data_IF_334889632105
#
_entry.id   IF_334889632105
#
_cell.length_a   1.000
_cell.length_b   1.000
_cell.length_c   1.000
_cell.angle_alpha   90.00
_cell.angle_beta   90.00
_cell.angle_gamma   90.00
#
_symmetry.space_group_name_H-M   'P 1'
#
loop_
_entity.id
_entity.type
_entity.pdbx_description
1 polymer ?
#
# COMPACT_ATOMS: atom_id res chain seq x y z
N UNK A 1 -21.42 -17.45 6.64
CA UNK A 1 -20.90 -16.90 7.05
C UNK A 1 -21.07 -15.62 7.38
N UNK A 2 -20.87 -14.56 7.56
CA UNK A 2 -20.86 -13.30 7.44
C UNK A 2 -19.42 -12.84 6.76
N UNK A 3 -19.08 -12.46 5.67
CA UNK A 3 -17.69 -12.14 5.43
C UNK A 3 -17.14 -10.95 5.71
N UNK A 4 -16.11 -11.01 6.38
CA UNK A 4 -15.28 -9.56 7.03
C UNK A 4 -15.42 -8.41 6.18
N UNK A 5 -15.66 -7.16 6.39
CA UNK A 5 -16.03 -6.04 6.09
C UNK A 5 -14.46 -5.13 5.92
N UNK A 6 -13.78 -5.07 4.38
CA UNK A 6 -12.68 -5.13 4.59
C UNK A 6 -12.11 -3.71 3.63
N UNK A 7 -11.24 -2.50 4.79
CA UNK A 7 -11.03 -1.23 3.64
C UNK A 7 -9.57 -1.13 3.56
N UNK A 8 -9.44 -0.22 2.50
CA UNK A 8 -8.16 0.24 2.15
C UNK A 8 -7.72 1.63 2.39
N UNK A 9 -6.71 1.85 3.16
CA UNK A 9 -6.97 3.70 3.10
C UNK A 9 -5.23 3.78 2.54
N UNK A 10 -5.19 5.18 2.18
CA UNK A 10 -3.86 5.83 1.69
C UNK A 10 -4.13 7.30 1.79
N UNK A 11 -3.34 7.82 2.06
CA UNK A 11 -3.09 9.56 2.18
C UNK A 11 -2.41 9.57 0.40
N UNK A 12 -2.93 10.86 -0.30
CA UNK A 12 -2.38 10.85 -1.76
C UNK A 12 -2.17 12.15 -2.14
N UNK A 13 -1.26 12.74 -2.68
CA UNK A 13 -0.66 14.13 -3.38
C UNK A 13 -0.52 13.84 -5.26
N UNK A 14 -1.25 14.65 -6.32
CA UNK A 14 -0.32 14.74 -7.41
C UNK A 14 -0.23 13.30 -7.71
N UNK A 15 -1.39 12.53 -7.74
CA UNK A 15 -1.34 10.48 -8.14
C UNK A 15 -1.94 10.65 -9.43
N UNK A 16 -2.52 11.51 -10.54
CA UNK A 16 -3.42 11.92 -11.04
C UNK A 16 -3.41 10.72 -12.25
N UNK A 17 -1.76 10.35 -12.71
CA UNK A 17 -1.53 9.27 -13.39
C UNK A 17 -1.71 7.80 -13.01
N UNK A 18 -1.72 7.74 -11.91
CA UNK A 18 -1.63 6.71 -11.93
C UNK A 18 -2.70 5.50 -10.69
N UNK A 19 -3.57 6.42 -9.90
CA UNK A 19 -4.57 6.47 -9.05
C UNK A 19 -5.83 5.68 -9.71
N UNK A 20 -6.11 5.63 -10.73
CA UNK A 20 -7.04 5.33 -11.31
C UNK A 20 -6.50 3.92 -11.03
N UNK A 21 -5.65 3.27 -11.74
CA UNK A 21 -4.89 1.98 -11.92
C UNK A 21 -5.04 1.43 -9.99
N UNK A 22 -4.37 2.28 -9.13
CA UNK A 22 -4.14 1.61 -7.90
C UNK A 22 -5.96 1.82 -7.12
N UNK A 23 -7.05 2.22 -7.38
CA UNK A 23 -8.23 1.99 -7.28
C UNK A 23 -8.89 0.99 -7.41
N UNK A 24 -8.62 0.56 -8.89
CA UNK A 24 -9.08 -0.52 -9.85
C UNK A 24 -8.51 -1.73 -9.08
N UNK A 25 -6.76 -1.89 -8.95
CA UNK A 25 -6.61 -2.64 -8.60
C UNK A 25 -7.11 -3.36 -7.02
N UNK A 26 -6.84 -2.60 -6.71
CA UNK A 26 -7.45 -2.98 -4.58
C UNK A 26 -8.81 -3.50 -5.14
N UNK A 27 -9.59 -2.91 -5.94
CA UNK A 27 -11.15 -3.57 -6.30
C UNK A 27 -11.28 -4.62 -6.69
N UNK A 28 -9.94 -5.18 -7.79
CA UNK A 28 -9.80 -6.11 -7.94
C UNK A 28 -9.82 -7.29 -7.54
N UNK A 29 -8.47 -6.83 -6.47
CA UNK A 29 -8.26 -7.53 -5.30
C UNK A 29 -9.24 -8.19 -4.19
N UNK A 30 -10.43 -7.39 -4.28
CA UNK A 30 -11.50 -7.75 -3.35
C UNK A 30 -11.65 -6.99 -2.01
N UNK A 31 -10.82 -5.54 -2.12
CA UNK A 31 -11.32 -4.63 -1.04
C UNK A 31 -12.70 -4.03 -1.17
N UNK A 32 -13.17 -3.65 -0.29
CA UNK A 32 -14.91 -3.24 -0.54
C UNK A 32 -14.88 -2.14 -0.11
N UNK A 33 -14.28 -1.34 0.36
CA UNK A 33 -13.96 0.45 0.31
C UNK A 33 -12.79 0.96 0.30
N UNK A 34 -12.65 1.68 -0.28
CA UNK A 34 -11.11 2.56 -0.66
C UNK A 34 -11.67 4.05 0.57
N UNK A 35 -10.49 4.09 1.26
CA UNK A 35 -10.67 5.42 2.11
C UNK A 35 -9.14 5.97 2.01
N UNK A 36 -9.81 7.24 1.01
CA UNK A 36 -8.85 8.16 -0.04
C UNK A 36 -8.80 9.38 0.88
N UNK A 37 -7.51 9.87 1.71
CA UNK A 37 -6.89 11.08 2.05
C UNK A 37 -6.11 12.17 0.98
N UNK A 38 -6.53 12.71 0.08
CA UNK A 38 -6.29 13.86 -0.93
C UNK A 38 -5.70 14.98 0.02
N UNK A 39 -4.87 14.80 0.04
CA UNK A 39 -3.55 16.10 0.56
C UNK A 39 -3.01 17.13 -0.63
N UNK A 40 -4.17 18.19 -0.79
CA UNK A 40 -3.82 19.17 -1.62
C UNK A 40 -3.42 19.09 -3.00
N UNK A 41 -4.00 17.53 -3.67
CA UNK A 41 -3.71 17.37 -4.82
C UNK A 41 -3.80 19.04 -5.63
N UNK A 42 -2.85 18.96 -6.49
CA UNK A 42 -3.68 20.07 -7.72
C UNK A 42 -3.71 19.72 -9.44
N UNK A 43 -3.28 18.33 -9.71
CA UNK A 43 -3.64 17.78 -10.83
C UNK A 43 -5.17 17.04 -10.69
N UNK A 44 -5.24 16.02 -11.67
CA UNK A 44 -6.46 15.18 -12.25
C UNK A 44 -6.96 14.42 -11.37
N UNK A 45 -5.99 14.21 -9.98
CA UNK A 45 -6.24 13.45 -8.99
C UNK A 45 -7.76 13.58 -8.45
N UNK A 46 -7.76 14.29 -8.06
CA UNK A 46 -9.66 14.31 -7.65
C UNK A 46 -10.68 14.03 -8.35
N UNK A 47 -10.53 14.83 -9.62
CA UNK A 47 -11.61 14.48 -10.59
C UNK A 47 -11.79 12.73 -10.68
N UNK A 48 -10.60 12.02 -10.75
CA UNK A 48 -10.44 10.50 -11.22
C UNK A 48 -10.97 10.14 -9.94
N UNK A 49 -10.34 10.31 -8.48
CA UNK A 49 -11.21 9.63 -7.01
C UNK A 49 -12.71 9.94 -7.16
N UNK A 50 -13.60 10.97 -8.28
CA UNK A 50 -14.76 10.85 -7.72
C UNK A 50 -15.28 10.43 -8.75
N UNK A 51 -14.55 10.22 -9.94
CA UNK A 51 -15.23 9.26 -11.42
C UNK A 51 -15.35 7.92 -10.27
N UNK A 52 -13.95 7.09 -10.14
CA UNK A 52 -13.94 5.87 -9.39
C UNK A 52 -14.93 5.71 -7.66
N UNK A 53 -15.58 6.53 -8.03
CA UNK A 53 -16.58 6.36 -6.34
C UNK A 53 -17.77 6.28 -7.15
N UNK A 54 -18.09 6.55 -8.21
CA UNK A 54 -19.19 5.86 -9.00
C UNK A 54 -19.25 4.59 -9.22
N UNK A 55 -18.30 3.69 -9.15
CA UNK A 55 -17.77 2.57 -9.82
C UNK A 55 -17.76 1.52 -8.76
N UNK A 56 -16.97 2.30 -7.26
CA UNK A 56 -16.34 1.44 -6.38
C UNK A 56 -16.92 2.58 -4.91
N UNK A 57 -16.95 1.42 -4.20
CA UNK A 57 -17.66 2.22 -2.64
C UNK A 57 -15.81 3.31 -2.16
N UNK A 58 -15.81 4.15 -2.37
CA UNK A 58 -14.39 5.43 -2.26
C UNK A 58 -14.75 6.47 -1.27
N UNK A 59 -14.41 5.92 -0.28
CA UNK A 59 -14.57 7.18 1.07
C UNK A 59 -13.49 8.70 0.61
N UNK A 60 -13.97 9.63 0.22
CA UNK A 60 -13.23 10.85 0.23
C UNK A 60 -12.78 11.68 0.97
N UNK A 61 -11.74 12.17 1.35
CA UNK A 61 -11.84 12.88 2.77
C UNK A 61 -10.53 14.23 1.98
N UNK A 62 -10.84 15.31 1.70
CA UNK A 62 -10.02 16.71 1.63
C UNK A 62 -9.08 16.70 2.91
N UNK A 63 -8.17 16.46 2.52
CA UNK A 63 -7.19 16.18 3.80
C UNK A 63 -5.96 17.64 3.68
N UNK A 64 -6.54 18.95 4.12
CA UNK A 64 -5.67 19.87 4.14
C UNK A 64 -4.54 20.11 5.07
N UNK A 65 -3.66 19.04 5.01
CA UNK A 65 -2.47 19.24 6.06
C UNK A 65 -0.91 19.34 5.82
N UNK A 66 -0.44 20.30 6.26
CA UNK A 66 0.92 20.56 5.73
C UNK A 66 1.94 20.36 7.03
N UNK A 67 1.78 20.23 8.09
CA UNK A 67 2.97 19.76 8.32
C UNK A 67 3.07 18.23 8.71
N UNK A 68 4.34 17.83 9.08
CA UNK A 68 5.18 16.22 9.44
C UNK A 68 3.94 15.01 9.42
N UNK A 69 3.21 15.24 10.34
CA UNK A 69 1.83 14.11 10.75
C UNK A 69 0.61 14.17 9.94
N UNK A 70 0.84 14.33 8.98
CA UNK A 70 -0.27 14.43 8.00
C UNK A 70 -0.87 13.14 7.28
N UNK A 71 0.21 12.48 7.04
CA UNK A 71 -0.29 10.85 7.03
C UNK A 71 -0.53 10.07 8.08
N UNK A 72 0.49 10.22 9.45
CA UNK A 72 -0.54 9.42 10.78
C UNK A 72 -1.42 9.89 11.07
N UNK A 73 -2.17 11.01 11.17
CA UNK A 73 -3.03 11.97 11.97
C UNK A 73 -4.23 10.94 10.50
N UNK A 74 -4.27 11.36 9.21
CA UNK A 74 -5.13 10.41 8.25
C UNK A 74 -5.36 9.08 8.93
N UNK A 75 -4.21 8.17 8.82
CA UNK A 75 -4.23 6.63 8.88
C UNK A 75 -5.06 6.93 10.58
N UNK A 76 -4.72 7.48 11.52
CA UNK A 76 -5.28 7.38 13.01
C UNK A 76 -6.65 7.95 12.68
N UNK A 77 -7.17 9.00 12.07
CA UNK A 77 -8.43 9.08 11.94
C UNK A 77 -9.33 8.35 11.24
N UNK A 78 -8.97 7.89 10.32
CA UNK A 78 -9.68 6.55 9.34
C UNK A 78 -9.82 5.24 10.46
N UNK A 79 -8.89 5.00 11.69
CA UNK A 79 -9.40 3.83 12.44
C UNK A 79 -10.42 4.91 13.16
N UNK A 80 -9.81 5.81 13.91
CA UNK A 80 -11.76 6.24 14.56
C UNK A 80 -12.86 6.08 13.98
N UNK A 81 -12.69 6.91 12.73
CA UNK A 81 -13.97 7.01 11.99
C UNK A 81 -14.45 5.89 11.52
N UNK A 82 -13.78 5.15 11.38
CA UNK A 82 -14.82 4.12 10.23
C UNK A 82 -14.51 2.44 11.67
N UNK A 83 -14.13 2.43 12.47
CA UNK A 83 -13.91 1.48 13.61
C UNK A 83 -15.24 1.01 13.65
N UNK A 84 -16.66 1.13 13.40
CA UNK A 84 -17.56 0.43 13.42
C UNK A 84 -17.87 -0.14 12.26
N UNK A 85 -17.64 0.28 11.13
CA UNK A 85 -17.65 0.14 9.86
C UNK A 85 -16.83 -1.31 9.11
N UNK A 86 -15.56 -1.21 9.57
CA UNK A 86 -15.06 -2.23 8.95
C UNK A 86 -14.17 -3.08 9.87
N UNK A 87 -13.67 -4.45 9.74
CA UNK A 87 -13.82 -5.65 10.87
C UNK A 87 -11.63 -5.22 10.78
N UNK A 88 -11.77 -4.73 9.23
CA UNK A 88 -10.35 -4.78 9.02
C UNK A 88 -9.90 -3.38 8.11
N UNK A 89 -8.69 -2.57 8.88
CA UNK A 89 -8.67 -1.32 7.66
C UNK A 89 -6.76 -2.05 7.31
N UNK A 90 -6.68 -1.99 5.91
CA UNK A 90 -4.95 -2.20 5.58
C UNK A 90 -4.51 -0.24 5.14
N UNK A 91 -3.23 -0.15 5.35
CA UNK A 91 -2.85 1.19 5.02
C UNK A 91 -1.88 0.87 3.98
N UNK A 92 -2.23 1.77 3.12
CA UNK A 92 -0.67 1.55 2.05
C UNK A 92 -0.60 2.59 1.22
N UNK A 93 0.74 3.20 0.45
CA UNK A 93 0.73 4.33 -0.03
C UNK A 93 0.61 4.17 -1.44
N UNK A 94 0.42 5.15 -3.03
CA UNK A 94 0.03 5.35 -3.89
C UNK A 94 0.85 4.90 -5.08
N UNK A 95 2.24 3.89 -4.38
CA UNK A 95 2.98 3.30 -5.31
C UNK A 95 2.93 1.65 -4.32
N UNK A 96 2.21 1.02 -3.92
CA UNK A 96 2.26 -0.24 -3.15
C UNK A 96 0.74 -1.17 -3.31
N UNK A 97 0.90 -2.01 -3.53
CA UNK A 97 -0.08 -2.62 -4.01
C UNK A 97 -0.17 -3.82 -3.56
N UNK A 98 -1.22 -4.36 -2.31
CA UNK A 98 -1.38 -5.26 -1.58
C UNK A 98 -2.41 -6.28 -1.90
N UNK A 99 -1.77 -7.36 -2.52
CA UNK A 99 -2.76 -8.49 -2.37
C UNK A 99 -2.42 -10.25 -1.46
N UNK A 100 -3.28 -10.79 -1.80
CA UNK A 100 -2.61 -12.43 -1.17
C UNK A 100 -1.95 -13.16 -1.99
N UNK A 101 -1.00 -13.96 -1.28
CA UNK A 101 0.08 -14.41 -2.57
C UNK A 101 -0.84 -15.58 -3.33
N UNK A 102 -1.73 -16.23 -2.33
CA UNK A 102 -2.99 -17.30 -3.66
C UNK A 102 -3.66 -16.84 -4.27
N UNK A 103 -4.28 -16.48 -5.06
CA UNK A 103 -5.51 -16.57 -5.94
C UNK A 103 -6.80 -16.50 -5.45
N UNK A 104 -6.92 -16.00 -4.14
CA UNK A 104 -7.97 -15.67 -2.53
C UNK A 104 -8.58 -14.07 -3.19
N UNK A 105 -9.77 -14.32 -2.99
CA UNK A 105 -9.91 -12.75 -2.36
C UNK A 105 -9.03 -12.39 -1.14
N UNK A 106 -8.93 -11.19 -0.93
CA UNK A 106 -8.45 -10.63 0.23
C UNK A 106 -9.41 -11.26 1.19
N UNK A 107 -10.58 -10.84 0.95
CA UNK A 107 -11.42 -11.39 2.55
C UNK A 107 -11.02 -12.34 2.91
N UNK A 108 -11.57 -13.59 2.01
CA UNK A 108 -11.17 -15.24 2.35
C UNK A 108 -9.78 -14.69 3.13
N UNK A 109 -8.72 -14.31 2.81
CA UNK A 109 -7.63 -14.30 3.08
C UNK A 109 -7.72 -13.99 4.68
N UNK A 110 -8.23 -12.86 5.02
CA UNK A 110 -8.40 -12.28 6.27
C UNK A 110 -9.48 -13.07 7.07
N UNK A 111 -10.61 -13.59 6.76
CA UNK A 111 -11.37 -14.17 7.26
C UNK A 111 -10.83 -15.63 8.08
N UNK A 112 -9.67 -16.04 7.43
CA UNK A 112 -8.38 -17.13 8.52
C UNK A 112 -8.28 -16.18 9.68
N UNK A 113 -8.31 -15.22 9.81
CA UNK A 113 -8.02 -14.12 11.09
C UNK A 113 -8.61 -13.80 12.09
N UNK A 114 -10.59 -14.25 11.89
CA UNK A 114 -11.38 -13.42 11.96
C UNK A 114 -11.82 -13.62 13.61
N UNK A 115 -11.59 -15.19 13.99
CA UNK A 115 -11.55 -15.49 15.28
C UNK A 115 -10.41 -15.73 15.85
N UNK A 116 -8.95 -15.04 15.56
CA UNK A 116 -7.90 -15.00 16.36
C UNK A 116 -7.47 -13.47 17.09
N UNK A 117 -7.13 -13.67 18.15
CA UNK A 117 -6.87 -12.29 19.16
C UNK A 117 -5.52 -11.67 18.14
N UNK A 118 -5.60 -10.93 17.24
CA UNK A 118 -4.83 -10.65 16.41
C UNK A 118 -5.22 -8.88 16.44
N UNK A 119 -4.54 -7.94 16.51
CA UNK A 119 -4.45 -6.84 16.31
C UNK A 119 -4.62 -5.67 15.24
N UNK A 120 -3.06 -6.90 14.60
CA UNK A 120 -2.52 -6.12 13.52
C UNK A 120 -1.94 -7.50 12.74
N UNK A 121 -2.02 -7.05 11.36
CA UNK A 121 -1.01 -8.27 10.30
C UNK A 121 -0.17 -7.23 9.63
N UNK A 122 1.37 -7.96 10.21
CA UNK A 122 2.25 -6.60 9.15
C UNK A 122 2.61 -7.79 7.90
N UNK A 123 2.29 -6.84 6.77
CA UNK A 123 2.64 -7.61 5.44
C UNK A 123 4.18 -6.67 4.60
N UNK A 124 5.02 -7.63 4.34
CA UNK A 124 6.22 -7.09 3.60
C UNK A 124 6.25 -6.73 2.41
N UNK A 125 6.82 -5.65 2.27
CA UNK A 125 7.40 -5.15 0.85
C UNK A 125 8.17 -6.56 0.00
N UNK A 126 7.49 -6.10 -1.49
CA UNK A 126 8.24 -7.03 -2.34
C UNK A 126 8.68 -5.96 -3.22
N UNK A 127 10.33 -5.01 -3.37
CA UNK A 127 10.01 -3.99 -4.03
C UNK A 127 10.78 -4.39 -5.68
N UNK A 128 9.90 -3.60 -6.51
CA UNK A 128 9.93 -3.72 -7.75
C UNK A 128 10.39 -2.23 -8.13
N UNK A 129 11.71 -2.85 -9.33
CA UNK A 129 12.61 -1.91 -10.42
C UNK A 129 12.07 -1.63 -11.38
N UNK A 130 12.23 -1.21 -12.51
CA UNK A 130 12.35 -0.06 -13.49
C UNK A 130 11.81 -1.27 -14.43
N UNK A 131 11.65 -2.81 -14.21
CA UNK A 131 11.92 -3.48 -15.48
C UNK A 131 12.72 -3.47 -16.93
N UNK A 132 13.58 -2.44 -16.66
CA UNK A 132 14.43 -1.73 -17.82
C UNK A 132 14.05 -0.74 -18.45
N UNK A 133 12.61 0.18 -17.63
CA UNK A 133 12.16 1.27 -18.42
C UNK A 133 12.31 2.52 -18.27
N UNK A 134 12.57 3.72 -19.33
CA UNK A 134 13.02 4.63 -19.51
C UNK A 134 11.90 5.51 -18.99
N UNK A 135 10.91 5.57 -19.75
CA UNK A 135 10.21 6.33 -20.28
C UNK A 135 8.43 5.78 -19.31
N UNK A 136 7.47 6.33 -19.60
CA UNK A 136 6.55 5.54 -19.04
C UNK A 136 5.91 4.86 -19.49
N UNK A 137 5.32 3.42 -19.33
CA UNK A 137 4.53 2.29 -19.98
C UNK A 137 3.31 2.71 -20.27
N UNK A 138 3.27 2.23 -21.98
CA UNK A 138 1.92 2.55 -22.70
C UNK A 138 0.74 1.86 -22.11
N UNK A 139 0.98 0.69 -21.30
CA UNK A 139 0.16 0.14 -19.97
C UNK A 139 0.39 0.00 -18.69
N UNK A 140 -0.63 -0.26 -17.97
CA UNK A 140 -0.42 -0.13 -16.67
C UNK A 140 0.66 -0.61 -15.74
N UNK A 141 0.85 -0.02 -14.53
CA UNK A 141 2.42 -0.10 -13.84
C UNK A 141 2.50 -1.91 -13.36
N UNK A 142 1.07 -2.36 -12.77
CA UNK A 142 1.27 -3.81 -12.06
C UNK A 142 1.33 -4.86 -13.49
N UNK A 143 1.69 -4.63 -14.75
CA UNK A 143 1.93 -5.40 -16.24
C UNK A 143 3.20 -4.88 -16.59
N UNK A 144 3.10 -3.58 -16.57
CA UNK A 144 5.05 -3.11 -16.89
C UNK A 144 6.22 -3.50 -15.86
N UNK A 145 5.52 -2.95 -14.69
CA UNK A 145 6.78 -3.80 -13.94
C UNK A 145 7.12 -4.74 -12.93
N UNK A 146 7.15 -5.49 -13.70
CA UNK A 146 7.25 -7.21 -13.17
C UNK A 146 8.93 -7.65 -12.62
N UNK A 147 9.64 -6.71 -12.82
CA UNK A 147 10.74 -7.49 -12.20
C UNK A 147 11.47 -6.51 -10.80
N UNK A 148 11.66 -7.42 -9.78
CA UNK A 148 11.57 -7.22 -8.23
C UNK A 148 13.33 -7.70 -7.67
N UNK A 149 13.32 -7.27 -6.27
CA UNK A 149 14.24 -7.45 -5.79
C UNK A 149 14.45 -9.16 -5.52
N UNK A 150 15.81 -9.63 -4.59
CA UNK A 150 15.09 -10.66 -3.82
C UNK A 150 14.98 -10.14 -2.93
N UNK A 151 14.46 -11.52 -2.19
CA UNK A 151 13.73 -11.38 -1.20
C UNK A 151 14.84 -10.73 0.34
N UNK A 152 16.06 -10.97 -0.01
CA UNK A 152 17.19 -10.97 1.06
C UNK A 152 17.41 -9.04 1.03
N UNK A 153 16.55 -8.29 0.20
CA UNK A 153 17.09 -6.61 0.19
C UNK A 153 16.51 -6.13 1.22
N UNK A 154 16.99 -5.92 1.81
CA UNK A 154 16.96 -4.87 3.34
C UNK A 154 15.61 -4.30 3.35
N UNK A 155 15.18 -3.54 1.67
CA UNK A 155 14.01 -2.70 2.29
C UNK A 155 12.80 -3.77 2.68
N UNK A 156 13.27 -4.83 2.08
CA UNK A 156 11.46 -5.99 1.69
C UNK A 156 11.40 -6.26 3.44
N UNK A 157 12.06 -5.82 4.20
CA UNK A 157 11.49 -5.94 5.60
C UNK A 157 10.73 -5.43 6.14
N UNK A 158 10.77 -3.80 5.14
CA UNK A 158 9.59 -2.91 5.75
C UNK A 158 8.07 -3.76 5.55
N UNK A 159 6.91 -3.63 6.22
CA UNK A 159 5.92 -4.17 6.31
C UNK A 159 4.99 -2.55 6.20
N UNK A 160 3.91 -2.80 5.70
CA UNK A 160 2.63 -1.79 5.90
C UNK A 160 1.79 -3.03 6.50
N UNK A 161 0.76 -1.96 7.57
CA UNK A 161 -0.23 -3.07 8.46
C UNK A 161 -1.55 -3.16 8.15
N UNK A 162 -2.26 -4.28 8.53
CA UNK A 162 -3.82 -4.57 8.24
C UNK A 162 -3.94 -4.44 9.55
N UNK A 163 -5.40 -3.90 10.21
CA UNK A 163 -5.53 -4.04 11.49
C UNK A 163 -6.73 -3.82 11.55
N UNK A 164 -7.21 -4.31 12.62
CA UNK A 164 -8.63 -4.23 13.61
C UNK A 164 -8.14 -3.08 14.18
N UNK A 165 -9.77 -1.78 13.57
CA UNK A 165 -9.48 -0.82 13.70
C UNK A 165 -10.00 -0.40 15.38
N UNK A 166 -10.83 -1.31 16.34
CA UNK A 166 -11.28 -1.50 17.71
C UNK A 166 -9.65 -1.83 18.36
N UNK A 167 -9.17 -2.30 17.76
CA UNK A 167 -7.71 -2.64 18.47
C UNK A 167 -6.88 -1.52 18.66
N UNK A 168 -6.89 -0.60 17.50
CA UNK A 168 -6.13 0.78 17.78
C UNK A 168 -5.66 1.61 18.26
N UNK A 169 -4.56 1.62 19.12
CA UNK A 169 -4.51 2.58 20.12
C UNK A 169 -3.63 3.95 19.92
N UNK A 170 -2.35 3.39 19.19
CA UNK A 170 -1.98 4.98 18.45
C UNK A 170 -1.62 4.51 17.47
N UNK A 171 -0.93 5.52 16.24
CA UNK A 171 -0.20 5.08 15.04
C UNK A 171 0.76 6.14 15.37
N UNK A 172 2.16 5.19 15.36
CA UNK A 172 3.68 5.94 15.80
C UNK A 172 4.22 6.58 14.27
N UNK A 173 3.87 5.45 13.36
CA UNK A 173 4.63 5.61 11.87
C UNK A 173 3.76 4.98 10.68
N UNK A 174 3.27 5.56 9.56
CA UNK A 174 2.82 4.98 8.45
C UNK A 174 2.98 3.10 8.31
N UNK A 175 4.13 2.68 8.93
CA UNK A 175 4.63 1.38 9.29
C UNK A 175 4.07 0.49 10.35
N UNK A 176 3.66 1.46 11.42
CA UNK A 176 3.96 0.13 12.77
C UNK A 176 2.40 1.46 13.91
N UNK A 177 1.32 0.61 13.92
CA UNK A 177 -0.03 0.66 14.96
C UNK A 177 0.72 0.20 16.58
N UNK A 178 -0.08 0.88 17.03
CA UNK A 178 0.05 0.51 18.83
C UNK A 178 -1.55 0.10 18.79
N UNK A 179 -1.31 -1.39 19.22
CA UNK A 179 -2.51 -2.37 19.28
C UNK A 179 -2.72 -3.05 20.96
N UNK A 180 -4.24 -3.33 21.43
CA UNK A 180 -4.47 -3.76 22.55
C UNK A 180 -4.50 -5.54 22.11
N UNK A 181 -4.10 -6.08 21.20
CA UNK A 181 -3.90 -7.23 20.79
C UNK A 181 -2.70 -7.63 20.05
N UNK A 182 -2.18 -9.01 20.09
CA UNK A 182 -0.90 -9.12 19.09
C UNK A 182 -0.73 -8.63 17.73
N UNK A 183 0.39 -8.66 17.27
CA UNK A 183 0.83 -8.50 16.20
C UNK A 183 0.89 -9.95 15.26
N UNK A 184 0.90 -10.39 14.00
CA UNK A 184 1.32 -11.30 13.77
C UNK A 184 1.91 -10.92 12.37
N UNK A 185 2.10 -11.68 11.56
CA UNK A 185 2.94 -12.01 10.25
C UNK A 185 1.68 -12.06 8.96
N UNK A 186 2.09 -12.08 7.95
CA UNK A 186 1.22 -12.26 7.22
C UNK A 186 0.83 -14.02 6.68
N UNK A 187 1.60 -14.44 7.62
CA UNK A 187 1.35 -16.47 7.59
C UNK A 187 0.37 -16.50 8.86
N UNK A 188 0.66 -15.21 9.47
CA UNK A 188 -0.01 -15.50 10.85
C UNK A 188 0.94 -16.29 11.82
N UNK A 189 2.14 -16.05 11.75
CA UNK A 189 2.90 -16.36 12.82
C UNK A 189 3.09 -15.10 14.03
N UNK A 190 3.45 -14.88 15.27
CA UNK A 190 4.24 -14.37 16.16
C UNK A 190 5.19 -12.87 14.99
N UNK A 191 4.89 -11.87 14.94
CA UNK A 191 5.40 -11.05 14.19
C UNK A 191 6.64 -10.65 15.44
N UNK A 192 7.79 -10.69 15.01
CA UNK A 192 9.13 -10.10 15.10
C UNK A 192 9.90 -8.78 14.47
N UNK A 193 10.41 -8.16 15.66
CA UNK A 193 10.54 -7.03 15.03
C UNK A 193 12.55 -6.68 15.13
N UNK A 194 12.75 -6.36 13.83
CA UNK A 194 14.27 -6.20 13.61
C UNK A 194 14.89 -5.18 14.59
N UNK A 195 15.95 -5.68 15.28
CA UNK A 195 16.51 -4.63 16.68
C UNK A 195 18.05 -4.50 15.68
N UNK A 196 18.40 -2.76 15.69
CA UNK A 196 19.60 -2.79 15.07
C UNK A 196 20.62 -2.90 15.92
N UNK A 197 22.20 -2.72 14.97
CA UNK A 197 23.00 -3.33 16.16
C UNK A 197 23.53 -2.44 17.36
N UNK A 198 22.73 -1.40 17.39
CA UNK A 198 22.55 -0.51 18.87
C UNK A 198 21.67 -1.41 19.64
N UNK A 199 21.46 -2.54 19.31
CA UNK A 199 19.90 -3.02 20.48
C UNK A 199 18.70 -2.45 20.63
N UNK A 200 18.07 -1.42 19.70
CA UNK A 200 17.07 -1.04 19.52
C UNK A 200 16.13 -1.80 18.52
N UNK A 201 15.03 -1.47 18.86
CA UNK A 201 13.60 -1.91 18.06
C UNK A 201 13.27 -1.02 17.16
N UNK A 202 13.35 -1.44 15.74
CA UNK A 202 13.43 -0.40 14.60
C UNK A 202 11.87 -0.55 13.79
N UNK A 203 11.41 -0.20 14.53
CA UNK A 203 9.48 0.24 14.09
C UNK A 203 9.43 -0.10 12.37
N UNK A 204 8.74 -1.07 11.96
CA UNK A 204 7.92 -1.60 10.52
C UNK A 204 8.84 -2.27 10.03
N UNK A 205 10.04 -2.56 11.13
CA UNK A 205 10.59 -3.44 9.64
C UNK A 205 10.56 -5.08 10.26
N UNK A 206 10.51 -6.24 9.98
CA UNK A 206 10.96 -7.81 10.36
C UNK A 206 12.40 -8.13 10.36
N UNK A 207 12.36 -8.87 11.52
CA UNK A 207 13.57 -9.33 11.75
C UNK A 207 13.74 -10.53 11.05
N UNK A 208 12.96 -11.07 10.53
CA UNK A 208 12.90 -12.38 9.52
C UNK A 208 13.08 -11.84 7.69
N UNK A 209 14.12 -12.29 7.07
CA UNK A 209 13.77 -12.16 5.70
C UNK A 209 12.19 -12.61 5.31
N UNK A 210 11.88 -11.51 4.46
CA UNK A 210 10.64 -12.22 3.79
C UNK A 210 10.11 -13.15 3.02
N UNK A 211 9.25 -14.17 3.44
CA UNK A 211 9.06 -15.19 2.62
C UNK A 211 7.84 -15.05 1.43
N UNK A 212 6.55 -13.77 1.91
CA UNK A 212 6.11 -13.57 1.13
C UNK A 212 4.88 -14.68 1.12
N UNK A 213 4.72 -15.69 2.53
CA UNK A 213 3.71 -16.42 2.57
C UNK A 213 1.82 -15.47 3.25
N UNK A 214 1.14 -16.28 2.77
CA UNK A 214 -0.14 -15.39 2.86
C UNK A 214 -0.09 -14.18 2.35
N UNK A 215 0.47 -13.21 2.15
CA UNK A 215 -0.29 -12.04 1.67
C UNK A 215 1.54 -10.79 1.38
N UNK A 216 1.65 -10.39 0.45
CA UNK A 216 2.74 -9.34 0.27
C UNK A 216 2.22 -7.88 -0.49
N UNK A 217 2.90 -7.01 -0.04
CA UNK A 217 2.74 -5.97 -0.74
C UNK A 217 4.13 -5.60 -2.45
N UNK A 218 3.76 -5.11 -3.42
CA UNK A 218 4.36 -5.04 -4.60
C UNK A 218 4.76 -4.00 -4.72
N UNK A 219 5.88 -3.24 -3.94
CA UNK A 219 6.19 -1.73 -3.71
C UNK A 219 6.73 -0.88 -5.44
N UNK A 220 5.79 -0.74 -5.65
CA UNK A 220 6.89 0.46 -7.38
C UNK A 220 6.96 1.36 -6.73
N UNK A 221 8.00 1.53 -6.03
CA UNK A 221 8.98 2.77 -5.38
C UNK A 221 9.66 3.63 -6.55
N UNK A 222 10.32 3.05 -7.13
CA UNK A 222 10.91 3.79 -8.71
C UNK A 222 10.76 3.87 -9.91
N UNK A 223 9.88 2.91 -10.15
CA UNK A 223 8.70 2.94 -11.31
C UNK A 223 10.05 2.68 -11.99
N UNK A 224 9.29 3.49 -13.97
CA UNK A 224 10.46 3.57 -14.96
C UNK A 224 11.35 5.44 -14.43
N UNK A 225 12.18 5.65 -15.35
CA UNK A 225 12.91 7.08 -15.01
C UNK A 225 12.11 8.07 -14.98
N UNK A 226 11.71 7.95 -15.97
CA UNK A 226 10.61 9.81 -16.26
C UNK A 226 9.52 9.34 -14.73
N UNK A 227 8.92 8.36 -13.91
CA UNK A 227 7.93 8.55 -13.12
C UNK A 227 9.15 9.04 -11.96
N UNK A 228 10.63 8.66 -11.86
CA UNK A 228 11.70 8.74 -10.68
C UNK A 228 11.61 10.06 -11.20
N UNK A 229 12.11 10.76 -12.08
CA UNK A 229 12.16 12.35 -12.45
C UNK A 229 10.85 13.22 -11.87
N UNK A 230 9.46 12.43 -12.25
CA UNK A 230 8.24 13.65 -11.74
C UNK A 230 8.32 13.32 -10.14
N UNK A 231 8.56 12.35 -9.51
CA UNK A 231 8.55 12.12 -8.17
C UNK A 231 9.37 12.93 -7.20
N UNK A 232 10.62 13.27 -8.39
CA UNK A 232 11.55 13.86 -7.60
C UNK A 232 11.37 16.03 -7.84
N UNK A 233 10.43 15.93 -8.81
CA UNK A 233 9.90 17.25 -8.70
C UNK A 233 8.58 17.56 -8.24
N UNK A 234 8.05 16.15 -7.89
CA UNK A 234 6.50 16.82 -7.04
C UNK A 234 7.18 17.00 -5.69
N UNK A 235 8.63 16.84 -5.06
CA UNK A 235 8.52 16.93 -3.75
C UNK A 235 7.88 16.34 -2.47
N UNK A 236 8.11 16.40 -1.29
CA UNK A 236 7.63 16.02 -0.55
C UNK A 236 6.89 17.29 0.49
N UNK A 237 5.66 17.22 1.19
CA UNK A 237 5.31 17.86 1.93
C UNK A 237 6.17 18.61 3.09
N UNK A 238 6.41 19.51 3.63
CA UNK A 238 7.28 20.31 4.42
C UNK A 238 8.70 20.29 4.40
N UNK A 239 9.20 19.95 3.44
CA UNK A 239 10.31 20.42 2.54
C UNK A 239 11.54 19.38 3.20
N UNK A 240 10.99 18.07 3.58
CA UNK A 240 11.59 16.69 4.36
C UNK A 240 12.79 16.55 3.92
N UNK A 241 12.71 16.06 2.53
CA UNK A 241 14.20 15.74 1.94
C UNK A 241 13.44 15.86 0.33
N UNK A 242 14.79 15.75 -0.12
CA UNK A 242 15.16 15.80 -1.70
C UNK A 242 15.54 14.60 -2.19
N UNK A 243 15.03 14.20 -3.17
CA UNK A 243 15.40 12.54 -3.42
C UNK A 243 16.33 12.40 -4.27
N UNK A 244 17.37 11.57 -4.58
CA UNK A 244 18.54 11.95 -5.28
C UNK A 244 18.53 10.83 -6.42
N UNK A 245 19.19 10.52 -7.29
CA UNK A 245 19.52 9.51 -8.39
C UNK A 245 20.42 8.40 -7.84
N UNK A 246 21.30 8.44 -6.49
CA UNK A 246 21.45 7.46 -5.82
C UNK A 246 20.67 6.63 -5.23
N UNK A 247 19.58 6.94 -4.96
CA UNK A 247 18.41 6.11 -4.35
C UNK A 247 17.44 5.47 -5.37
N UNK A 248 17.51 6.08 -6.53
CA UNK A 248 16.83 5.27 -7.87
C UNK A 248 17.83 4.13 -8.14
N UNK A 249 18.89 4.64 -8.34
CA UNK A 249 19.49 3.57 -8.59
C UNK A 249 19.84 2.16 -7.05
N UNK A 250 19.90 2.46 -5.90
CA UNK A 250 19.62 1.26 -4.87
C UNK A 250 18.01 0.90 -5.10
N UNK A 251 17.26 1.46 -4.91
CA UNK A 251 15.75 0.56 -5.36
C UNK A 251 15.56 0.12 -6.43
N UNK A 252 16.40 0.45 -7.76
CA UNK A 252 15.77 -0.53 -8.48
C UNK A 252 16.35 -1.73 -9.40
N UNK A 253 15.77 -2.33 -8.61
CA UNK A 253 15.91 -3.94 -8.16
C UNK A 253 15.80 -4.60 -9.42
N UNK A 254 16.39 -5.63 -9.96
CA UNK A 254 15.32 -6.09 -11.46
C UNK A 254 15.76 -7.86 -11.04
N UNK A 255 16.28 -8.70 -10.39
CA UNK A 255 16.53 -9.74 -9.67
C UNK A 255 15.84 -10.66 -10.72
N UNK A 256 14.49 -10.69 -10.25
CA UNK A 256 13.44 -11.71 -10.37
C UNK A 256 12.71 -11.01 -10.99
N UNK A 257 12.22 -11.98 -12.53
CA UNK A 257 10.69 -11.91 -12.65
C UNK A 257 9.57 -12.40 -11.93
N UNK A 258 8.57 -11.48 -11.99
CA UNK A 258 7.54 -11.72 -11.00
C UNK A 258 6.39 -11.05 -11.78
N UNK A 259 5.89 -11.60 -12.74
CA UNK A 259 4.37 -10.84 -12.95
C UNK A 259 3.23 -11.47 -12.29
N UNK A 260 3.06 -11.67 -10.82
CA UNK A 260 2.13 -12.13 -9.94
C UNK A 260 0.72 -11.06 -10.30
N UNK A 261 0.85 -9.65 -10.49
CA UNK A 261 -0.33 -8.59 -10.28
C UNK A 261 -0.86 -8.70 -11.64
N UNK A 262 -0.19 -9.78 -12.70
CA UNK A 262 -1.01 -9.54 -13.92
C UNK A 262 -2.31 -10.26 -13.34
N UNK A 263 -2.37 -10.99 -13.00
CA UNK A 263 -3.20 -11.84 -12.86
C UNK A 263 -4.69 -11.58 -12.26
N UNK A 264 -4.71 -9.84 -11.82
CA UNK A 264 -5.81 -9.28 -11.38
C UNK A 264 -6.04 -8.54 -12.48
N UNK A 265 -5.70 -8.13 -13.76
CA UNK A 265 -5.62 -7.12 -15.06
C UNK A 265 -7.01 -7.57 -15.76
N UNK A 266 -7.50 -8.50 -15.93
CA UNK A 266 -8.58 -8.73 -16.41
C UNK A 266 -9.88 -8.30 -15.74
N UNK A 267 -9.57 -7.90 -14.35
CA UNK A 267 -10.60 -7.17 -13.53
C UNK A 267 -10.15 -6.09 -13.48
N UNK A 268 -9.15 -5.28 -13.22
CA UNK A 268 -8.85 -4.33 -13.08
C UNK A 268 -8.80 -3.58 -14.84
N UNK A 269 -8.91 -3.81 -15.63
CA UNK A 269 -9.68 -3.56 -17.02
C UNK A 269 -10.93 -3.31 -16.80
N UNK A 270 -11.68 -3.79 -16.54
CA UNK A 270 -13.30 -3.72 -16.40
C UNK A 270 -13.50 -2.68 -15.45
N UNK A 271 -12.47 -2.64 -14.30
CA UNK A 271 -13.22 -1.56 -13.51
C UNK A 271 -12.67 -0.22 -14.08
N UNK A 272 -11.59 -0.11 -14.54
CA UNK A 272 -10.99 1.07 -15.27
C UNK A 272 -12.16 1.94 -16.55
N UNK A 273 -12.69 0.35 -17.72
CA UNK A 273 -13.55 0.81 -18.83
C UNK A 273 -14.99 1.35 -17.94
N UNK A 274 -15.30 1.16 -16.27
CA UNK A 274 -16.79 1.63 -16.01
C UNK A 274 -16.41 3.09 -15.55
N UNK A 275 -14.92 3.19 -15.11
CA UNK A 275 -14.53 4.61 -14.62
C UNK A 275 -14.70 5.46 -15.14
N UNK A 276 -14.32 5.09 -17.06
CA UNK A 276 -14.06 5.55 -17.82
C UNK A 276 -12.68 6.68 -17.97
N UNK A 277 -11.91 6.38 -18.68
CA UNK A 277 -10.29 6.72 -19.25
C UNK A 277 -10.75 8.32 -18.32
N UNK A 278 -10.15 8.11 -17.38
CA UNK A 278 -10.43 9.69 -17.20
C UNK A 278 -8.86 10.75 -17.51
#
# INVERSE_FOLDING_TARGET
MVMSRIALCMNVRDEGRDIAEWIAFHGAVGFHSQIIFDNRSTDSTPEIIKAASKVLDVRYHHWDRTDSRYQVDAYFTACHVYRHEFDWIAFVDSDEYLMPEFPVHIAEYLDGFKDRDVGGIGVNWATYGSSGLIDFPSGLIAESFIRRSSADFFPNRHIKSIVRPLSVISCDNPHWFNTDAPYVDAAGNPLEWYVSDQGEVVKGLTKAIPDYKGARINHYFTRSLAHWKRKVNRGYPADIAIRKMEEFEYYNRNEIEDPIAVRYMPNVLKILDRIGNP
#
